data_IF_454964718881
#
_entry.id   IF_454964718881
#
_cell.length_a   1.000
_cell.length_b   1.000
_cell.length_c   1.000
_cell.angle_alpha   90.00
_cell.angle_beta   90.00
_cell.angle_gamma   90.00
#
_symmetry.space_group_name_H-M   'P 1'
#
loop_
_entity.id
_entity.type
_entity.pdbx_description
1 polymer ?
#
# COMPACT_ATOMS: atom_id res chain seq x y z
N UNK A 1 4.38 22.14 -6.18
CA UNK A 1 5.57 21.42 -7.49
C UNK A 1 5.70 20.23 -7.12
N UNK A 2 5.10 19.00 -7.40
CA UNK A 2 5.95 17.86 -7.16
C UNK A 2 7.20 17.16 -7.70
N UNK A 3 7.96 16.95 -6.89
CA UNK A 3 9.42 16.72 -7.29
C UNK A 3 10.10 15.50 -6.92
N UNK A 4 9.17 14.25 -6.51
CA UNK A 4 9.66 12.79 -6.22
C UNK A 4 8.70 11.96 -6.62
N UNK A 5 8.87 11.25 -6.67
CA UNK A 5 7.80 9.55 -7.15
C UNK A 5 8.91 8.65 -6.63
N UNK A 6 8.21 7.94 -5.75
CA UNK A 6 8.71 7.10 -4.85
C UNK A 6 7.28 5.73 -5.33
N UNK A 7 7.88 4.44 -5.98
CA UNK A 7 7.56 3.51 -5.77
C UNK A 7 7.23 2.31 -4.91
N UNK A 8 6.61 2.14 -4.60
CA UNK A 8 6.25 0.99 -3.51
C UNK A 8 5.39 -0.12 -3.65
N UNK A 9 6.01 -0.90 -3.70
CA UNK A 9 5.25 -2.44 -4.03
C UNK A 9 4.38 -2.24 -2.51
N UNK A 10 3.16 -3.38 -3.29
CA UNK A 10 2.21 -4.01 -1.81
C UNK A 10 3.29 -4.46 -0.84
N UNK A 11 2.97 -4.86 0.47
CA UNK A 11 3.45 -5.84 1.31
C UNK A 11 2.90 -7.36 1.19
N UNK A 12 3.77 -8.38 1.70
CA UNK A 12 3.80 -9.49 1.51
C UNK A 12 2.31 -9.74 1.86
N UNK A 13 1.60 -10.60 0.61
CA UNK A 13 -0.10 -10.57 0.74
C UNK A 13 -0.41 -11.73 0.72
N UNK A 14 -1.20 -12.02 1.61
CA UNK A 14 -1.89 -14.10 1.43
C UNK A 14 -1.83 -14.94 0.05
N UNK A 15 -0.86 -15.85 0.61
CA UNK A 15 -0.69 -17.51 -0.49
C UNK A 15 -0.61 -18.45 -0.11
N UNK A 16 -0.92 -18.60 0.88
CA UNK A 16 -0.94 -19.97 1.31
C UNK A 16 -2.27 -20.53 2.18
N UNK A 17 -2.99 -21.29 1.57
CA UNK A 17 -3.89 -22.40 2.23
C UNK A 17 -5.40 -22.16 0.88
N UNK A 18 -6.20 -22.51 1.59
CA UNK A 18 -7.85 -22.48 0.99
C UNK A 18 -8.15 -20.88 1.14
N UNK A 19 -8.15 -19.81 0.28
CA UNK A 19 -8.23 -18.20 0.18
C UNK A 19 -9.59 -18.09 1.13
N UNK A 20 -9.76 -17.16 1.96
CA UNK A 20 -10.68 -16.56 2.65
C UNK A 20 -11.26 -15.37 1.95
N UNK A 21 -11.03 -15.22 0.49
CA UNK A 21 -11.19 -14.18 -0.08
C UNK A 21 -11.63 -14.60 -1.82
N UNK A 22 -11.70 -14.05 -2.07
CA UNK A 22 -13.34 -14.75 -3.71
C UNK A 22 -12.75 -14.52 -4.75
N UNK A 23 -11.56 -13.80 -4.94
CA UNK A 23 -10.70 -13.19 -6.26
C UNK A 23 -9.77 -12.21 -6.02
N UNK A 24 -8.50 -12.26 -6.46
CA UNK A 24 -6.83 -11.45 -6.37
C UNK A 24 -7.68 -10.38 -6.13
N UNK A 25 -8.28 -9.66 -6.73
CA UNK A 25 -8.43 -7.99 -5.76
C UNK A 25 -8.88 -7.92 -4.25
N UNK A 26 -9.56 -8.88 -4.12
CA UNK A 26 -9.68 -8.92 -2.67
C UNK A 26 -8.89 -9.40 -1.83
N UNK A 27 -7.68 -10.00 -2.17
CA UNK A 27 -6.53 -10.91 -1.14
C UNK A 27 -5.94 -9.89 -0.21
N UNK A 28 -5.86 -9.62 0.78
CA UNK A 28 -5.48 -9.33 1.69
C UNK A 28 -3.61 -9.57 1.83
N UNK A 29 -3.30 -8.63 2.92
CA UNK A 29 -2.11 -8.60 3.57
C UNK A 29 -2.15 -9.90 4.37
N UNK A 30 -0.66 -10.06 4.84
CA UNK A 30 -0.81 -11.57 5.92
C UNK A 30 -0.50 -10.58 6.99
N UNK A 31 -0.73 -11.02 7.87
CA UNK A 31 -0.96 -10.56 9.10
C UNK A 31 0.56 -9.96 9.16
N UNK A 32 1.52 -10.75 9.33
CA UNK A 32 2.90 -10.46 9.26
C UNK A 32 3.50 -9.33 8.37
N UNK A 33 2.85 -9.34 7.06
CA UNK A 33 2.94 -8.27 5.76
C UNK A 33 2.32 -6.80 6.53
N UNK A 34 0.98 -7.00 6.82
CA UNK A 34 0.79 -5.69 8.04
C UNK A 34 1.62 -5.28 9.18
N UNK A 35 2.12 -5.87 9.81
CA UNK A 35 3.38 -5.78 11.06
C UNK A 35 4.73 -4.96 9.82
N UNK A 36 4.46 -5.50 8.97
CA UNK A 36 6.14 -5.01 8.38
C UNK A 36 5.69 -3.75 7.27
N UNK A 37 4.91 -3.29 7.20
CA UNK A 37 4.23 -2.64 6.45
C UNK A 37 4.10 -1.19 7.57
N UNK A 38 3.59 -1.21 8.41
CA UNK A 38 3.82 -0.80 10.00
C UNK A 38 4.93 0.13 9.78
N UNK A 39 6.08 -0.78 10.13
CA UNK A 39 7.54 -0.31 10.51
C UNK A 39 8.56 -0.05 9.58
N UNK A 40 8.07 -0.06 8.26
CA UNK A 40 8.61 0.36 7.53
C UNK A 40 7.98 1.82 6.96
N UNK A 41 6.73 2.23 6.87
CA UNK A 41 5.87 3.36 7.06
C UNK A 41 6.58 4.29 8.22
N UNK A 42 7.13 3.88 9.05
CA UNK A 42 7.92 4.60 9.84
C UNK A 42 9.68 4.41 9.85
N UNK A 43 9.90 3.72 9.14
CA UNK A 43 11.36 4.12 8.96
C UNK A 43 11.47 4.86 7.53
N UNK A 44 10.85 4.84 6.90
CA UNK A 44 9.91 6.14 5.91
C UNK A 44 10.41 7.36 6.24
N UNK A 45 9.67 8.07 7.17
CA UNK A 45 9.81 9.18 7.89
C UNK A 45 11.36 9.10 8.55
N UNK A 46 12.19 8.62 9.06
CA UNK A 46 13.11 8.08 9.54
C UNK A 46 14.82 8.66 8.43
N UNK A 47 13.92 8.44 7.33
CA UNK A 47 15.05 8.43 6.10
C UNK A 47 14.64 9.84 5.38
N UNK A 48 13.75 10.93 6.15
CA UNK A 48 12.91 12.24 5.82
C UNK A 48 12.52 12.49 4.37
N UNK A 49 11.97 11.11 3.78
CA UNK A 49 11.01 10.66 2.44
C UNK A 49 9.28 11.93 2.59
N UNK A 50 9.83 12.98 2.11
CA UNK A 50 8.70 13.75 2.01
C UNK A 50 7.21 13.39 1.23
N UNK A 51 6.28 12.95 1.57
CA UNK A 51 5.14 12.54 0.78
C UNK A 51 3.88 13.31 1.09
N UNK A 52 3.10 13.86 0.09
CA UNK A 52 2.24 14.94 -0.23
C UNK A 52 0.67 14.14 -0.70
N UNK A 53 0.75 12.96 -0.86
CA UNK A 53 -0.74 12.50 -2.18
C UNK A 53 0.14 10.63 -2.34
N UNK A 54 -1.01 9.70 -1.85
CA UNK A 54 -0.28 8.59 -1.88
C UNK A 54 -1.38 8.46 -2.83
N UNK A 55 -1.13 7.56 -4.32
CA UNK A 55 -1.68 7.00 -5.27
C UNK A 55 -1.99 5.34 -5.25
N UNK A 56 -2.42 4.51 -5.22
CA UNK A 56 -2.34 2.85 -4.98
C UNK A 56 -3.55 2.48 -5.45
N UNK A 57 -3.35 0.99 -6.17
CA UNK A 57 -4.35 0.32 -6.67
C UNK A 57 -5.64 0.23 -5.65
N UNK A 58 -6.46 -0.63 -6.76
CA UNK A 58 -7.74 -0.38 -5.84
C UNK A 58 -8.02 -2.25 -5.09
N UNK A 59 -6.86 -2.85 -5.36
CA UNK A 59 -6.44 -3.79 -4.78
C UNK A 59 -5.84 -3.96 -3.59
N UNK A 60 -6.82 -4.87 -2.56
CA UNK A 60 -6.85 -4.86 -1.37
C UNK A 60 -5.67 -4.70 -0.63
N UNK A 61 -4.60 -5.38 -1.32
CA UNK A 61 -3.35 -5.64 -0.68
C UNK A 61 -2.53 -4.16 -0.74
N UNK A 62 -2.75 -3.75 -1.99
CA UNK A 62 -2.12 -2.08 -2.47
C UNK A 62 -2.76 -1.20 -1.84
N UNK A 63 -3.94 -1.14 -1.17
CA UNK A 63 -4.76 -0.27 -0.41
C UNK A 63 -4.23 -0.49 1.34
N UNK A 64 -4.05 -1.22 1.96
CA UNK A 64 -3.50 -2.08 3.12
C UNK A 64 -2.32 -1.38 2.94
N UNK A 65 -1.54 -1.50 2.24
CA UNK A 65 -0.39 -1.05 2.29
C UNK A 65 0.20 0.35 2.12
N UNK A 66 -0.73 0.98 1.51
CA UNK A 66 -1.26 2.52 1.02
C UNK A 66 -1.97 3.14 2.92
N UNK A 67 -3.02 2.71 3.52
CA UNK A 67 -3.29 2.88 4.85
C UNK A 67 -1.90 2.73 5.86
N UNK A 68 -1.27 1.92 6.18
CA UNK A 68 -0.32 1.60 6.53
C UNK A 68 0.38 2.61 6.46
N UNK A 69 0.90 3.31 4.95
CA UNK A 69 2.09 4.82 4.96
C UNK A 69 0.91 6.07 5.56
N UNK A 70 -0.36 5.98 4.63
CA UNK A 70 -0.62 7.20 4.97
C UNK A 70 -1.43 7.21 6.84
N UNK A 71 -1.04 6.24 7.57
CA UNK A 71 -1.55 6.63 8.89
C UNK A 71 -0.47 6.91 9.33
N UNK A 72 1.06 6.57 9.22
CA UNK A 72 1.84 6.94 9.64
C UNK A 72 2.41 8.70 9.00
N UNK A 73 1.79 9.20 8.40
CA UNK A 73 2.05 10.00 7.52
C UNK A 73 1.06 11.04 7.96
N UNK A 74 -0.22 10.60 8.76
CA UNK A 74 -1.13 11.50 8.41
C UNK A 74 -1.87 12.12 7.26
N UNK A 75 -1.83 11.12 6.51
CA UNK A 75 -2.61 11.39 5.08
C UNK A 75 -3.87 10.40 4.94
N UNK A 76 -4.21 10.10 5.58
CA UNK A 76 -6.07 9.45 5.25
C UNK A 76 -6.30 9.87 4.03
N UNK A 77 -6.91 11.13 4.60
CA UNK A 77 -7.51 12.00 3.53
C UNK A 77 -7.08 12.34 2.34
N UNK A 78 -5.85 12.07 1.42
CA UNK A 78 -4.90 12.08 0.49
C UNK A 78 -4.33 11.37 0.05
N UNK A 79 -5.11 10.05 0.09
CA UNK A 79 -5.12 8.33 -0.78
C UNK A 79 -6.45 8.62 -1.91
N UNK A 80 -5.68 8.07 -3.43
CA UNK A 80 -6.55 8.51 -4.53
C UNK A 80 -5.81 7.15 -4.81
N UNK A 81 -7.17 6.09 -5.46
CA UNK A 81 -7.00 4.82 -6.02
C UNK A 81 -7.58 4.96 -7.28
N UNK A 82 -6.40 4.54 -7.94
CA UNK A 82 -5.84 4.46 -9.30
C UNK A 82 -6.60 2.95 -10.49
N UNK A 83 -7.23 3.01 -10.82
CA UNK A 83 -7.26 1.53 -11.72
C UNK A 83 -5.68 1.68 -12.67
N UNK A 84 -4.98 2.42 -13.15
CA UNK A 84 -4.05 2.36 -13.95
C UNK A 84 -3.03 1.36 -13.00
N UNK A 85 -3.16 1.57 -11.98
CA UNK A 85 -2.28 0.81 -11.07
C UNK A 85 -2.89 -0.43 -10.47
N UNK A 86 -3.62 -1.30 -11.04
CA UNK A 86 -3.79 -2.80 -11.31
C UNK A 86 -3.09 -3.54 -12.04
N UNK A 87 -2.75 -4.82 -11.29
CA UNK A 87 -2.03 -5.73 -12.31
C UNK A 87 -2.18 -6.26 -13.72
N UNK A 88 -1.72 -5.76 -15.06
CA UNK A 88 -1.57 -5.79 -16.17
C UNK A 88 -2.66 -4.41 -16.52
N UNK A 89 -2.87 -3.26 -16.39
CA UNK A 89 -3.33 -2.21 -16.61
C UNK A 89 -2.13 -1.85 -17.85
N UNK A 90 -2.89 -0.79 -18.77
CA UNK A 90 -2.20 -0.73 -19.76
C UNK A 90 -1.60 0.87 -20.15
#
# INVERSE_FOLDING_TARGET
MIRHLYLLRHGDADHDGAPTWRTDSERPLTRDGRARMAIQAQAMKKLDIAIEVIVTSPYRRARETAEAVAGAYRLEDRMVESDLLEPGAA
#
